data_IF_178340801312
#
_entry.id   IF_178340801312
#
_cell.length_a   1.000
_cell.length_b   1.000
_cell.length_c   1.000
_cell.angle_alpha   90.00
_cell.angle_beta   90.00
_cell.angle_gamma   90.00
#
_symmetry.space_group_name_H-M   'P 1'
#
loop_
_entity.id
_entity.type
_entity.pdbx_description
1 polymer ?
#
# COMPACT_ATOMS: atom_id res chain seq x y z
N UNK A 1 1.99 -18.17 24.35
CA UNK A 1 1.04 -17.46 24.57
C UNK A 1 1.15 -16.05 23.79
N UNK A 2 1.48 -15.74 22.57
CA UNK A 2 1.60 -14.39 21.33
C UNK A 2 0.50 -13.28 21.74
N UNK A 3 0.41 -12.33 22.34
CA UNK A 3 -0.28 -10.99 22.50
C UNK A 3 -0.38 -10.86 21.15
N UNK A 4 -1.75 -10.83 20.01
CA UNK A 4 -1.82 -10.01 19.10
C UNK A 4 -1.86 -8.90 19.06
N UNK A 5 -1.12 -8.12 18.74
CA UNK A 5 -1.26 -6.80 18.94
C UNK A 5 -2.22 -6.05 17.72
N UNK A 6 -2.81 -5.45 18.47
CA UNK A 6 -4.06 -4.81 16.49
C UNK A 6 -3.68 -3.45 16.24
N UNK A 7 -2.63 -2.90 15.23
CA UNK A 7 -2.58 -1.96 14.62
C UNK A 7 -3.71 -0.90 14.10
N UNK A 8 -4.16 0.38 14.33
CA UNK A 8 -4.99 0.98 13.57
C UNK A 8 -4.42 1.58 12.52
N UNK A 9 -5.12 1.27 11.38
CA UNK A 9 -4.30 1.78 9.81
C UNK A 9 -5.61 2.63 9.32
N UNK A 10 -5.62 3.75 8.29
CA UNK A 10 -6.33 3.85 7.49
C UNK A 10 -6.29 3.51 5.94
N UNK A 11 -7.05 2.88 5.45
CA UNK A 11 -7.16 2.89 4.13
C UNK A 11 -7.81 3.04 2.96
N UNK A 12 -6.87 3.94 1.40
CA UNK A 12 -7.46 4.60 0.44
C UNK A 12 -7.58 3.56 -0.65
N UNK A 13 -8.54 3.13 -1.69
CA UNK A 13 -8.51 2.97 -3.31
C UNK A 13 -9.08 3.46 -3.98
N UNK A 14 -8.48 5.02 -3.97
CA UNK A 14 -9.03 6.13 -5.06
C UNK A 14 -8.00 5.80 -6.11
N UNK A 15 -8.81 4.98 -7.00
CA UNK A 15 -8.00 4.31 -7.84
C UNK A 15 -7.14 5.75 -9.23
N UNK A 16 -8.31 6.97 -9.16
CA UNK A 16 -7.71 7.95 -10.03
C UNK A 16 -6.33 8.58 -9.08
N UNK A 17 -6.44 8.65 -8.19
CA UNK A 17 -4.88 9.38 -7.39
C UNK A 17 -4.40 8.48 -7.10
N UNK A 18 -4.44 6.82 -6.96
CA UNK A 18 -3.18 6.19 -6.91
C UNK A 18 -2.39 5.77 -8.47
N UNK A 19 -3.23 6.49 -9.74
CA UNK A 19 -2.85 5.78 -11.07
C UNK A 19 -1.75 7.29 -11.40
N UNK A 20 -2.22 8.40 -10.53
CA UNK A 20 -1.42 9.53 -10.26
C UNK A 20 -0.06 9.31 -9.66
N UNK A 21 -0.62 8.83 -8.60
CA UNK A 21 1.01 8.39 -7.78
C UNK A 21 1.99 7.51 -8.17
N UNK A 22 1.59 6.67 -9.24
CA UNK A 22 1.76 5.70 -10.24
C UNK A 22 3.07 6.49 -11.17
N UNK A 23 2.44 7.29 -11.85
CA UNK A 23 3.19 8.20 -12.54
C UNK A 23 4.07 9.12 -12.29
N UNK A 24 3.80 9.09 -11.18
CA UNK A 24 4.59 10.49 -10.48
C UNK A 24 6.10 9.75 -9.58
N UNK A 25 5.74 8.25 -9.29
CA UNK A 25 6.72 7.28 -8.99
C UNK A 25 7.88 6.82 -10.03
N UNK A 26 7.26 7.04 -11.13
CA UNK A 26 7.91 6.69 -12.31
C UNK A 26 8.26 5.22 -12.62
N UNK A 27 8.53 4.62 -13.88
CA UNK A 27 8.95 3.12 -13.88
C UNK A 27 9.51 3.00 -13.27
N UNK A 28 10.97 2.77 -13.54
CA UNK A 28 11.82 2.66 -12.62
C UNK A 28 12.11 2.35 -11.17
N UNK A 29 11.66 3.41 -10.84
CA UNK A 29 11.57 3.54 -9.38
C UNK A 29 10.12 2.07 -8.79
N UNK A 30 9.45 2.22 -9.06
CA UNK A 30 8.44 1.34 -9.51
C UNK A 30 8.64 0.07 -9.40
N UNK A 31 9.53 -0.38 -10.60
CA UNK A 31 9.86 -1.95 -10.84
C UNK A 31 10.68 -2.55 -10.04
N UNK A 32 12.05 -1.23 -9.52
CA UNK A 32 12.87 -1.49 -8.34
C UNK A 32 11.54 -1.92 -6.76
N UNK A 33 11.12 -1.22 -6.45
CA UNK A 33 9.89 -1.42 -5.47
C UNK A 33 9.33 -3.08 -5.46
N UNK A 34 9.05 -3.02 -6.56
CA UNK A 34 8.15 -4.46 -7.19
C UNK A 34 9.43 -5.90 -6.45
N UNK A 35 10.77 -5.42 -6.95
CA UNK A 35 11.80 -6.54 -7.17
C UNK A 35 12.24 -6.37 -5.25
N UNK A 36 11.94 -5.27 -4.91
CA UNK A 36 12.50 -5.38 -3.43
C UNK A 36 11.26 -6.09 -2.65
N UNK A 37 10.27 -5.87 -2.94
CA UNK A 37 8.90 -6.40 -2.42
C UNK A 37 8.74 -7.91 -2.44
N UNK A 38 9.81 -8.77 -3.27
CA UNK A 38 9.45 -9.83 -3.84
C UNK A 38 8.63 -9.97 -5.27
N UNK A 39 7.89 -9.24 -5.89
CA UNK A 39 6.98 -9.36 -6.70
C UNK A 39 7.28 -9.72 -8.03
N UNK A 40 8.61 -9.16 -8.69
CA UNK A 40 8.82 -9.38 -9.72
C UNK A 40 8.20 -10.25 -10.72
N UNK A 41 8.04 -11.67 -10.20
CA UNK A 41 7.45 -13.04 -10.69
C UNK A 41 5.95 -12.77 -10.98
N UNK A 42 5.12 -11.97 -9.96
CA UNK A 42 3.81 -11.87 -10.09
C UNK A 42 3.84 -10.34 -9.95
N UNK A 43 4.03 -9.82 -10.67
CA UNK A 43 3.74 -8.19 -10.83
C UNK A 43 1.96 -7.87 -10.56
N UNK A 44 1.37 -6.81 -9.74
CA UNK A 44 0.15 -6.42 -10.15
C UNK A 44 -0.29 -6.38 -11.60
N UNK A 45 -1.33 -7.56 -11.42
CA UNK A 45 -1.97 -6.90 -13.57
C UNK A 45 -3.07 -6.23 -13.29
N UNK A 46 -3.61 -5.61 -12.50
CA UNK A 46 -4.37 -4.57 -12.60
C UNK A 46 -4.59 -3.81 -11.81
N UNK A 47 -5.34 -2.56 -11.72
CA UNK A 47 -5.35 -1.14 -10.74
C UNK A 47 -5.87 -2.14 -9.78
N UNK A 48 -7.29 -3.23 -9.73
CA UNK A 48 -8.10 -3.45 -8.42
C UNK A 48 -7.90 -3.54 -7.11
N UNK A 49 -5.96 -3.96 -7.12
CA UNK A 49 -5.63 -4.69 -6.24
C UNK A 49 -5.08 -3.23 -5.43
N UNK A 50 -4.82 -2.25 -6.01
CA UNK A 50 -3.88 -1.60 -5.04
C UNK A 50 -5.07 -0.27 -4.33
N UNK A 51 -4.11 -0.10 -3.27
CA UNK A 51 -4.49 0.90 -1.95
C UNK A 51 -3.29 1.06 -1.61
N UNK A 52 -3.70 2.55 -0.80
CA UNK A 52 -2.77 3.31 0.25
C UNK A 52 -3.03 3.33 1.32
N UNK A 53 -2.22 2.38 2.50
CA UNK A 53 -2.42 2.35 3.93
C UNK A 53 -2.10 3.92 4.58
N UNK A 54 -2.52 4.53 5.48
CA UNK A 54 -1.82 5.39 6.44
C UNK A 54 -1.56 3.98 7.99
N UNK A 55 -0.62 4.10 8.10
CA UNK A 55 -0.12 3.25 9.76
C UNK A 55 -0.20 4.57 11.06
N UNK A 56 -0.99 4.14 11.60
CA UNK A 56 -1.21 5.27 12.66
C UNK A 56 0.13 5.28 13.99
N UNK A 57 0.48 3.59 14.15
CA UNK A 57 1.84 3.84 14.89
C UNK A 57 3.22 4.36 14.68
N UNK A 58 3.55 4.21 13.01
CA UNK A 58 4.73 4.77 12.26
C UNK A 58 4.33 5.69 11.86
N UNK A 59 3.55 6.40 11.51
CA UNK A 59 3.07 7.84 10.76
C UNK A 59 3.75 7.84 9.56
N UNK A 60 3.32 6.49 8.79
CA UNK A 60 4.06 6.40 7.59
C UNK A 60 2.67 5.59 5.96
N UNK A 61 2.77 6.70 4.76
CA UNK A 61 1.81 5.99 4.23
C UNK A 61 2.75 5.38 3.24
N UNK A 62 1.84 3.82 2.91
CA UNK A 62 2.74 2.62 2.47
C UNK A 62 2.00 2.32 0.63
N UNK A 63 2.24 2.30 -0.15
CA UNK A 63 1.72 1.95 -1.49
C UNK A 63 1.70 0.38 -1.31
N UNK A 64 0.33 -0.43 -1.25
CA UNK A 64 0.17 -2.17 -1.28
C UNK A 64 -0.87 -2.21 -2.34
N UNK A 65 -0.81 -3.45 -2.48
CA UNK A 65 -1.57 -4.60 -3.91
C UNK A 65 -2.07 -5.45 -3.01
N UNK A 66 -3.06 -5.78 -2.99
CA UNK A 66 -4.04 -6.77 -2.43
C UNK A 66 -4.09 -7.75 -4.29
N UNK A 67 -4.08 -9.07 -4.00
CA UNK A 67 -4.00 -9.54 -4.69
C UNK A 67 -5.50 -10.89 -4.33
N UNK A 68 -6.65 -11.22 -5.48
CA UNK A 68 -7.37 -12.07 -5.48
C UNK A 68 -7.55 -13.08 -4.34
N UNK A 69 -6.29 -13.66 -4.43
CA UNK A 69 -5.99 -15.03 -3.11
C UNK A 69 -6.04 -14.17 -1.32
N UNK A 70 -6.59 -12.53 -1.14
CA UNK A 70 -6.65 -11.82 -0.17
C UNK A 70 -5.10 -11.74 0.21
N UNK A 71 -4.25 -11.90 -0.05
CA UNK A 71 -2.50 -12.06 0.23
C UNK A 71 -2.72 -10.19 0.00
N UNK A 72 -1.93 -9.27 1.54
CA UNK A 72 -1.87 -8.19 0.59
C UNK A 72 -0.18 -7.61 0.80
N UNK A 73 0.68 -7.35 0.07
CA UNK A 73 1.89 -6.82 -0.39
C UNK A 73 2.37 -5.40 -0.23
N UNK A 74 3.10 -5.05 1.09
CA UNK A 74 3.89 -3.54 0.76
C UNK A 74 4.24 -3.83 -0.46
N UNK A 75 4.50 -2.48 -1.25
CA UNK A 75 5.27 -1.89 -2.46
C UNK A 75 6.40 -1.32 -2.17
N UNK A 76 6.05 -0.19 -1.12
CA UNK A 76 6.87 0.86 -1.28
C UNK A 76 5.87 2.02 -0.27
N UNK A 77 6.97 2.70 0.40
CA UNK A 77 6.72 3.71 1.03
C UNK A 77 6.24 4.71 0.04
N UNK A 78 5.56 5.55 0.37
CA UNK A 78 4.89 6.96 -0.70
C UNK A 78 5.18 8.60 0.00
N UNK A 79 5.73 8.35 1.39
CA UNK A 79 6.05 9.94 2.07
C UNK A 79 7.12 10.74 0.65
N UNK A 80 6.60 11.43 0.60
CA UNK A 80 7.37 12.11 -0.27
C UNK A 80 6.86 12.60 -1.67
N UNK A 81 5.55 11.91 -2.20
CA UNK A 81 4.82 12.06 -3.06
C UNK A 81 4.10 12.71 -2.84
N UNK A 82 3.59 13.98 -3.72
CA UNK A 82 2.50 14.58 -3.97
C UNK A 82 1.10 14.07 -4.40
N UNK A 83 0.66 13.16 -4.85
CA UNK A 83 -0.49 12.52 -5.08
C UNK A 83 -0.83 11.64 -4.01
N UNK A 84 -0.99 11.92 -3.02
CA UNK A 84 -1.91 11.16 -1.73
C UNK A 84 -3.39 11.98 -2.10
N UNK A 85 -4.48 10.87 -1.41
CA UNK A 85 -5.63 10.91 -1.01
C UNK A 85 -5.97 11.91 0.29
N UNK A 86 -6.66 13.12 -0.27
CA UNK A 86 -7.06 14.00 0.90
C UNK A 86 -8.27 13.21 1.37
N UNK A 87 -9.44 12.36 1.01
CA UNK A 87 -10.44 12.18 1.49
C UNK A 87 -10.77 10.47 0.68
N UNK A 88 -11.57 10.02 1.65
CA UNK A 88 -12.22 8.57 0.90
C UNK A 88 -11.41 7.76 2.25
N UNK A 89 -10.48 8.17 3.12
CA UNK A 89 -10.09 7.10 4.04
C UNK A 89 -10.98 6.35 4.48
N UNK A 90 -10.84 5.00 4.89
CA UNK A 90 -11.73 4.10 5.61
C UNK A 90 -11.01 3.43 7.00
N UNK A 91 -11.58 3.19 8.20
CA UNK A 91 -10.94 2.80 9.32
C UNK A 91 -10.45 1.61 9.21
N UNK A 92 -9.56 0.66 9.91
CA UNK A 92 -9.36 -0.12 9.52
C UNK A 92 -8.59 -0.76 10.97
N UNK A 93 -8.69 -1.95 11.59
CA UNK A 93 -7.87 -2.86 12.21
C UNK A 93 -7.31 -3.66 11.99
N UNK A 94 -5.75 -3.69 11.92
CA UNK A 94 -5.26 -4.85 11.19
C UNK A 94 -3.80 -5.70 12.27
N UNK A 95 -4.33 -6.97 12.14
CA UNK A 95 -3.46 -8.07 13.10
C UNK A 95 -1.86 -7.62 12.73
N UNK A 96 -1.42 -7.45 13.57
CA UNK A 96 0.35 -7.06 13.61
C UNK A 96 0.69 -8.41 14.02
N UNK A 97 0.93 -9.52 13.07
CA UNK A 97 1.52 -10.54 13.25
C UNK A 97 3.42 -10.40 13.93
N UNK A 98 3.15 -10.57 15.30
CA UNK A 98 4.60 -10.41 16.11
C UNK A 98 5.94 -10.98 15.49
#
# INVERSE_FOLDING_TARGET
MSIKRTLIVFRNQDKKVIRQLLKEIGRERYECALADAGLIEQPPISMDGFYIEYDTEVKEFGLFYRYPSRSSYFIMSVLGYWNIPLSGWEYERKAKDG
#
